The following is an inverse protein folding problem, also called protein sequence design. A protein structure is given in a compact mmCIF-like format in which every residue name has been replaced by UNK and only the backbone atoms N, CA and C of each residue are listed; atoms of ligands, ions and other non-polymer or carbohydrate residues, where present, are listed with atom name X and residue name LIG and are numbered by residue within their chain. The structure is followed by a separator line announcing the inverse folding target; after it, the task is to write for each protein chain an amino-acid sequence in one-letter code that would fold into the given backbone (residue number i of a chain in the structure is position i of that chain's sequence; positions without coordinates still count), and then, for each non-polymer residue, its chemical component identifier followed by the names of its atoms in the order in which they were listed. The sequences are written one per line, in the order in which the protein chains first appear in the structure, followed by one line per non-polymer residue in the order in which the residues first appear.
data_IF_505751142959
#
_entry.id   IF_505751142959
#
_cell.length_a   1.000
_cell.length_b   1.000
_cell.length_c   1.000
_cell.angle_alpha   90.00
_cell.angle_beta   90.00
_cell.angle_gamma   90.00
#
_symmetry.space_group_name_H-M   'P 1'
#
loop_
_entity.id
_entity.type
_entity.pdbx_description
1 polymer ?
#
# COMPACT_ATOMS: atom_id res chain seq x y z
N UNK A 1 -10.90 26.22 93.03
CA UNK A 1 -10.50 25.65 92.35
C UNK A 1 -10.96 25.31 90.82
N UNK A 2 -10.64 26.19 89.88
CA UNK A 2 -11.51 25.83 88.72
C UNK A 2 -10.66 25.10 87.81
N UNK A 3 -11.39 24.06 86.90
CA UNK A 3 -10.55 23.32 86.38
C UNK A 3 -10.54 23.68 84.51
N UNK A 4 -9.96 24.37 84.19
CA UNK A 4 -10.30 24.83 82.60
C UNK A 4 -10.48 23.74 81.82
N UNK A 5 -11.76 23.34 80.65
CA UNK A 5 -11.67 22.25 79.99
C UNK A 5 -11.22 22.98 78.75
N UNK A 6 -10.01 21.90 78.04
CA UNK A 6 -9.77 22.42 77.06
C UNK A 6 -10.27 21.55 75.88
N UNK A 7 -11.10 22.05 74.96
CA UNK A 7 -11.13 21.48 73.59
C UNK A 7 -10.50 21.81 73.12
N UNK A 8 -9.78 20.41 72.32
CA UNK A 8 -8.87 20.21 70.91
C UNK A 8 -10.15 19.98 69.72
N UNK A 9 -10.14 20.95 69.08
CA UNK A 9 -10.61 20.40 67.65
C UNK A 9 -9.89 19.96 66.74
N UNK A 10 -10.59 18.81 66.66
CA UNK A 10 -9.62 18.19 65.32
C UNK A 10 -9.99 18.14 63.70
N UNK A 11 -9.40 19.63 63.13
CA UNK A 11 -9.76 19.41 61.88
C UNK A 11 -9.43 18.28 61.13
N UNK A 12 -10.42 17.36 60.33
CA UNK A 12 -9.96 16.67 59.35
C UNK A 12 -9.91 17.74 57.97
N UNK A 13 -8.83 17.47 57.40
CA UNK A 13 -8.90 17.93 55.92
C UNK A 13 -8.95 17.34 54.93
N UNK A 14 -10.15 16.82 54.54
CA UNK A 14 -10.59 15.54 53.50
C UNK A 14 -9.36 16.36 52.10
N UNK A 15 -8.56 16.22 51.93
CA UNK A 15 -7.67 16.21 50.85
C UNK A 15 -8.46 15.59 49.31
N UNK A 16 -9.51 16.60 48.79
CA UNK A 16 -10.08 15.95 47.47
C UNK A 16 -8.69 16.09 46.29
N UNK A 17 -8.20 14.49 46.71
CA UNK A 17 -6.97 13.99 45.41
C UNK A 17 -8.39 14.41 43.99
N UNK A 18 -8.06 15.24 42.67
CA UNK A 18 -8.55 14.87 41.69
C UNK A 18 -8.16 13.31 40.73
N UNK A 19 -8.96 12.69 40.93
CA UNK A 19 -9.28 11.36 40.20
C UNK A 19 -8.83 11.78 38.67
N UNK A 20 -7.19 11.85 38.30
CA UNK A 20 -7.04 11.94 37.08
C UNK A 20 -7.24 10.67 36.49
N UNK A 21 -8.45 10.80 35.65
CA UNK A 21 -8.93 9.47 34.07
C UNK A 21 -8.01 9.28 33.39
N UNK A 22 -7.02 8.76 33.29
CA UNK A 22 -6.36 8.01 32.41
C UNK A 22 -7.33 7.38 31.48
N UNK A 23 -7.51 7.95 30.57
CA UNK A 23 -8.31 7.54 29.15
C UNK A 23 -7.32 6.65 29.06
N UNK A 24 -7.75 4.82 29.15
CA UNK A 24 -7.03 3.73 28.75
C UNK A 24 -7.30 4.05 26.82
N UNK A 25 -5.58 3.47 26.64
CA UNK A 25 -5.17 3.87 25.32
C UNK A 25 -6.81 3.08 24.29
N UNK A 26 -7.34 3.97 23.38
CA UNK A 26 -8.36 3.17 22.45
C UNK A 26 -7.36 2.31 21.97
N UNK A 27 -7.72 1.08 21.96
CA UNK A 27 -7.31 0.24 20.67
C UNK A 27 -8.18 0.67 19.81
N UNK A 28 -7.33 0.71 18.49
CA UNK A 28 -7.71 0.80 17.27
C UNK A 28 -8.01 -0.48 16.68
N UNK A 29 -9.04 -1.21 17.24
CA UNK A 29 -9.21 -2.38 16.98
C UNK A 29 -9.64 -2.41 15.80
N UNK A 30 -9.68 -2.78 14.41
CA UNK A 30 -10.79 -3.12 13.53
C UNK A 30 -12.44 -3.39 13.99
N UNK A 31 -13.24 -2.58 13.42
CA UNK A 31 -14.56 -2.96 14.08
C UNK A 31 -15.39 -3.88 12.86
N UNK A 32 -16.32 -4.28 13.18
CA UNK A 32 -17.04 -5.08 12.44
C UNK A 32 -17.86 -4.08 11.58
N UNK A 33 -17.90 -4.42 10.19
CA UNK A 33 -19.03 -3.44 9.46
C UNK A 33 -20.50 -3.60 10.17
N UNK A 34 -21.37 -2.49 10.23
CA UNK A 34 -23.04 -2.14 10.74
C UNK A 34 -23.39 -2.79 10.13
N UNK A 35 -25.13 -2.98 10.35
CA UNK A 35 -25.84 -3.42 9.43
C UNK A 35 -26.34 -2.96 8.22
N UNK A 36 -25.97 -1.53 8.30
CA UNK A 36 -26.22 -0.29 7.68
C UNK A 36 -25.30 -0.34 6.40
N UNK A 37 -23.90 -0.38 7.17
CA UNK A 37 -22.73 -0.35 6.02
C UNK A 37 -22.58 -1.47 5.10
N UNK A 38 -23.30 -2.58 5.99
CA UNK A 38 -23.25 -4.02 4.66
C UNK A 38 -24.65 -4.01 3.67
N UNK A 39 -25.73 -3.29 3.75
CA UNK A 39 -26.96 -2.62 2.77
C UNK A 39 -26.41 -1.83 2.11
N UNK A 40 -25.62 -1.04 2.54
CA UNK A 40 -25.33 0.06 1.47
C UNK A 40 -24.37 -0.46 0.68
N UNK A 41 -23.15 -0.82 1.09
CA UNK A 41 -22.11 -2.25 0.25
C UNK A 41 -23.44 -3.17 -0.64
N UNK A 42 -24.31 -3.62 -0.21
CA UNK A 42 -24.92 -4.61 -0.90
C UNK A 42 -25.49 -3.57 -2.03
N UNK A 43 -26.11 -3.25 -1.77
CA UNK A 43 -26.87 -2.26 -2.64
C UNK A 43 -26.33 -1.89 -4.43
N UNK A 44 -24.87 -1.36 -4.22
CA UNK A 44 -24.05 -1.24 -5.36
C UNK A 44 -23.89 -2.62 -5.86
N UNK A 45 -24.00 -3.68 -5.51
CA UNK A 45 -23.85 -5.00 -6.45
C UNK A 45 -25.08 -4.79 -7.44
N UNK A 46 -26.14 -4.59 -7.37
CA UNK A 46 -27.50 -3.97 -7.93
C UNK A 46 -27.19 -3.42 -9.16
N UNK A 47 -26.38 -2.36 -9.13
CA UNK A 47 -25.82 -0.85 -9.99
C UNK A 47 -24.73 -1.50 -10.95
N UNK A 48 -23.80 -1.92 -10.24
CA UNK A 48 -22.41 -2.17 -11.09
C UNK A 48 -22.35 -4.00 -11.55
N UNK A 49 -21.94 -4.41 -12.51
CA UNK A 49 -21.46 -5.47 -13.12
C UNK A 49 -19.99 -5.61 -12.05
N UNK A 50 -20.01 -6.47 -11.13
CA UNK A 50 -18.45 -7.05 -9.70
C UNK A 50 -18.63 -8.21 -10.92
N UNK A 51 -19.19 -8.98 -11.77
CA UNK A 51 -18.85 -10.45 -12.61
C UNK A 51 -18.21 -10.39 -13.78
N UNK A 52 -18.25 -9.10 -14.10
CA UNK A 52 -17.53 -8.57 -15.25
C UNK A 52 -15.76 -8.89 -14.73
N UNK A 53 -15.27 -9.25 -15.30
CA UNK A 53 -13.56 -9.72 -15.24
C UNK A 53 -12.60 -9.00 -16.41
N UNK A 54 -13.44 -8.28 -17.60
CA UNK A 54 -12.35 -7.98 -18.43
C UNK A 54 -11.30 -6.79 -18.18
N UNK A 55 -11.43 -5.93 -17.28
CA UNK A 55 -10.44 -5.58 -16.47
C UNK A 55 -9.49 -6.44 -16.04
N UNK A 56 -9.63 -7.53 -15.26
CA UNK A 56 -8.95 -8.16 -14.45
C UNK A 56 -7.85 -8.94 -15.34
N UNK A 57 -8.63 -9.63 -16.95
CA UNK A 57 -8.06 -9.93 -18.03
C UNK A 57 -6.91 -9.12 -18.73
N UNK A 58 -7.76 -7.51 -18.78
CA UNK A 58 -6.58 -6.31 -19.67
C UNK A 58 -5.72 -5.78 -18.89
N UNK A 59 -5.72 -5.84 -17.11
CA UNK A 59 -4.13 -5.40 -15.99
C UNK A 59 -3.71 -6.66 -15.94
N UNK A 60 -3.71 -7.81 -16.85
CA UNK A 60 -2.87 -9.00 -16.43
C UNK A 60 -2.02 -9.27 -18.14
N UNK A 61 -2.64 -8.34 -18.62
CA UNK A 61 -2.38 -8.87 -20.27
C UNK A 61 -0.83 -8.41 -20.01
N UNK A 62 -0.01 -9.62 -20.99
CA UNK A 62 1.81 -8.99 -20.93
C UNK A 62 2.30 -9.40 -19.76
N UNK A 63 1.61 -9.98 -18.59
CA UNK A 63 2.30 -9.95 -17.76
C UNK A 63 3.86 -10.94 -18.01
N UNK A 64 4.73 -10.15 -17.34
CA UNK A 64 5.98 -11.84 -17.79
C UNK A 64 6.85 -12.08 -16.55
N UNK A 65 6.86 -11.16 -15.24
CA UNK A 65 7.32 -11.47 -14.00
C UNK A 65 7.14 -10.55 -12.83
N UNK A 66 6.82 -10.84 -11.60
CA UNK A 66 6.68 -9.88 -10.38
C UNK A 66 7.91 -10.36 -9.46
N UNK A 67 8.59 -9.13 -8.56
CA UNK A 67 9.88 -9.22 -8.10
C UNK A 67 9.29 -10.68 -7.45
N UNK A 68 10.99 -10.92 -6.86
CA UNK A 68 10.82 -12.01 -6.05
C UNK A 68 10.35 -12.69 -4.60
N UNK A 69 10.69 -11.28 -3.83
CA UNK A 69 10.76 -10.85 -2.31
C UNK A 69 9.70 -10.16 -2.55
N UNK A 70 8.91 -10.36 -1.12
CA UNK A 70 7.85 -9.52 -0.81
C UNK A 70 8.03 -7.89 -0.30
N UNK A 71 9.03 -7.97 -0.44
CA UNK A 71 9.92 -6.19 0.05
C UNK A 71 11.04 -5.95 -0.45
N UNK A 72 11.28 -4.60 -1.23
CA UNK A 72 12.02 -3.69 -1.89
C UNK A 72 12.71 -3.09 -0.79
N UNK A 73 14.31 -3.25 -0.68
CA UNK A 73 14.92 -2.62 0.62
C UNK A 73 16.10 -2.02 0.58
N UNK A 74 16.56 -0.69 1.44
CA UNK A 74 17.74 -0.22 0.88
C UNK A 74 18.87 -1.53 1.23
N UNK A 75 19.85 -0.43 1.28
CA UNK A 75 21.59 -1.13 1.52
C UNK A 75 21.29 -1.12 3.31
N UNK A 76 20.56 -0.89 4.15
CA UNK A 76 20.72 -0.67 5.53
C UNK A 76 19.49 -2.01 6.38
N UNK A 77 18.70 -1.93 4.82
CA UNK A 77 17.79 -3.58 5.07
C UNK A 77 16.88 -2.60 5.99
N UNK A 78 16.21 -1.27 5.61
CA UNK A 78 14.81 -0.76 5.89
C UNK A 78 14.05 -1.29 4.78
N UNK A 79 12.75 -1.02 4.84
CA UNK A 79 11.93 -1.72 3.85
C UNK A 79 11.31 -0.37 2.85
N UNK A 80 11.44 0.05 1.62
CA UNK A 80 10.87 0.89 1.10
C UNK A 80 9.62 0.78 0.55
N UNK A 81 9.40 -0.37 0.00
CA UNK A 81 8.09 -0.85 -0.41
C UNK A 81 8.02 -2.46 0.30
N UNK A 82 6.69 -2.88 -0.12
CA UNK A 82 6.06 -4.12 0.69
C UNK A 82 4.92 -4.20 0.19
N UNK A 83 4.99 -5.50 -0.58
CA UNK A 83 3.89 -5.92 -1.84
C UNK A 83 2.99 -6.43 -1.03
N UNK A 84 3.49 -7.05 -0.17
CA UNK A 84 2.25 -7.48 1.20
C UNK A 84 1.40 -7.06 1.87
N UNK A 85 1.81 -6.03 1.80
CA UNK A 85 1.11 -4.76 3.05
C UNK A 85 -0.55 -4.81 2.41
N UNK A 86 -0.79 -5.10 1.48
CA UNK A 86 -2.49 -4.87 0.67
C UNK A 86 -3.01 -6.90 0.59
N UNK A 87 -2.29 -7.66 1.01
CA UNK A 87 -2.29 -9.19 0.59
C UNK A 87 -3.86 -9.45 1.28
N UNK A 88 -4.38 -8.20 2.26
CA UNK A 88 -5.66 -9.04 3.10
C UNK A 88 -6.82 -8.48 2.36
N UNK A 89 -6.69 -7.70 0.93
CA UNK A 89 -7.63 -7.45 0.01
C UNK A 89 -8.23 -8.65 -0.42
N UNK A 90 -7.76 -9.41 -0.70
CA UNK A 90 -7.56 -10.90 -1.47
C UNK A 90 -8.08 -12.43 -0.18
N UNK A 91 -8.31 -11.99 0.69
CA UNK A 91 -9.45 -12.63 1.52
C UNK A 91 -11.02 -11.87 1.60
N UNK A 92 -11.69 -13.19 1.61
CA UNK A 92 -13.59 -13.57 2.16
C UNK A 92 -13.49 -12.89 3.59
N UNK A 93 -13.00 -12.75 4.27
CA UNK A 93 -13.24 -12.28 5.46
C UNK A 93 -12.94 -10.71 5.65
N UNK A 94 -13.91 -9.91 6.69
CA UNK A 94 -13.51 -8.66 6.65
C UNK A 94 -13.27 -7.40 5.59
N UNK A 95 -14.94 -8.00 4.27
CA UNK A 95 -14.29 -7.02 3.40
C UNK A 95 -15.72 -6.04 2.81
N UNK A 96 -16.87 -6.47 4.35
CA UNK A 96 -17.62 -6.40 4.60
C UNK A 96 -18.04 -4.06 4.84
N UNK A 97 -16.67 -3.68 5.71
CA UNK A 97 -16.49 -2.60 5.93
C UNK A 97 -15.95 -1.66 4.72
N UNK A 98 -15.98 -2.33 3.63
CA UNK A 98 -14.78 -1.57 1.89
C UNK A 98 -16.10 -1.74 1.39
N UNK A 99 -15.84 -0.47 0.54
CA UNK A 99 -16.85 -0.22 -0.41
C UNK A 99 -16.64 -1.12 -1.80
N UNK A 100 -17.43 -2.20 -2.29
CA UNK A 100 -17.19 -3.04 -3.41
C UNK A 100 -16.38 -2.28 -4.56
N UNK A 101 -16.53 -1.12 -4.92
CA UNK A 101 -16.16 -1.09 -6.11
C UNK A 101 -14.56 -0.20 -5.86
N UNK A 102 -14.27 0.23 -4.34
CA UNK A 102 -13.09 0.41 -4.18
C UNK A 102 -12.08 -0.97 -4.06
N UNK A 103 -12.96 -1.88 -3.29
CA UNK A 103 -12.29 -2.98 -3.38
C UNK A 103 -11.67 -3.93 -4.33
N UNK A 104 -12.22 -3.82 -5.60
CA UNK A 104 -12.58 -3.97 -6.95
C UNK A 104 -10.72 -3.35 -7.72
N UNK A 105 -11.49 -2.06 -7.28
CA UNK A 105 -9.97 -1.25 -8.16
C UNK A 105 -8.71 -1.54 -6.80
N UNK A 106 -8.63 -1.63 -5.61
CA UNK A 106 -7.78 -2.18 -4.91
C UNK A 106 -7.24 -3.44 -5.63
N UNK A 107 -8.05 -4.40 -6.03
CA UNK A 107 -7.53 -5.60 -6.18
C UNK A 107 -6.65 -5.55 -7.69
N UNK A 108 -7.33 -4.93 -8.57
CA UNK A 108 -6.32 -4.18 -9.95
C UNK A 108 -5.11 -3.45 -9.65
N UNK A 109 -5.14 -2.77 -8.56
CA UNK A 109 -3.70 -1.83 -8.66
C UNK A 109 -2.65 -2.90 -7.74
N UNK A 110 -3.19 -4.14 -7.58
CA UNK A 110 -2.32 -5.02 -6.49
C UNK A 110 -1.72 -5.59 -7.38
N UNK A 111 -2.25 -6.03 -8.40
CA UNK A 111 -1.27 -6.65 -9.53
C UNK A 111 -0.21 -5.71 -9.95
N UNK A 112 0.71 -6.37 -9.87
CA UNK A 112 2.47 -6.05 -9.81
C UNK A 112 3.04 -6.83 -10.58
N UNK A 113 4.07 -6.10 -11.31
CA UNK A 113 5.30 -6.60 -11.61
C UNK A 113 5.61 -6.09 -13.36
N UNK A 114 6.40 -6.97 -14.04
CA UNK A 114 6.74 -6.26 -15.37
C UNK A 114 5.82 -7.07 -16.19
N UNK A 115 5.65 -6.09 -17.48
CA UNK A 115 4.56 -6.33 -18.27
C UNK A 115 5.01 -5.67 -19.62
N UNK A 116 4.86 -6.47 -20.94
CA UNK A 116 5.21 -6.27 -22.09
C UNK A 116 3.94 -5.41 -22.70
N UNK A 117 4.15 -3.95 -23.15
CA UNK A 117 2.73 -3.56 -23.62
C UNK A 117 2.51 -4.13 -24.97
N UNK A 118 3.44 -3.80 -25.72
CA UNK A 118 3.75 -3.93 -26.97
C UNK A 118 5.29 -4.46 -27.16
N UNK A 119 5.39 -4.98 -28.97
CA UNK A 119 6.87 -5.23 -29.15
C UNK A 119 7.81 -3.58 -28.57
N UNK A 120 8.64 -4.24 -27.95
CA UNK A 120 9.72 -2.71 -27.75
C UNK A 120 8.93 -1.90 -26.45
N UNK A 121 8.21 -1.91 -25.89
CA UNK A 121 6.86 -1.19 -24.82
C UNK A 121 7.17 -2.08 -23.86
N UNK A 122 7.61 -1.82 -22.85
CA UNK A 122 7.25 -2.56 -21.33
C UNK A 122 7.03 -1.91 -20.22
N UNK A 123 6.46 -2.21 -19.15
CA UNK A 123 5.92 -1.48 -17.81
C UNK A 123 6.36 -2.23 -16.98
N UNK A 124 7.12 -1.47 -15.47
CA UNK A 124 6.80 -1.77 -14.10
C UNK A 124 5.95 -1.34 -13.44
N UNK A 125 4.66 -2.13 -13.06
CA UNK A 125 3.35 -1.38 -12.35
C UNK A 125 3.84 -1.92 -10.90
N UNK A 126 3.52 -1.20 -10.00
CA UNK A 126 3.33 -1.60 -8.34
C UNK A 126 4.21 -2.10 -7.63
N UNK A 127 5.04 -1.42 -8.28
CA UNK A 127 6.47 -0.95 -7.20
C UNK A 127 6.38 -0.07 -6.76
N UNK A 128 5.60 1.29 -6.65
CA UNK A 128 5.31 2.13 -5.70
C UNK A 128 4.24 2.86 -5.96
N UNK A 129 3.71 4.29 -6.03
CA UNK A 129 2.67 4.72 -6.23
C UNK A 129 3.07 5.21 -7.92
N UNK A 130 3.91 5.16 -8.93
CA UNK A 130 4.16 5.22 -10.02
C UNK A 130 4.12 3.90 -11.11
N UNK A 131 4.62 4.35 -12.14
CA UNK A 131 4.41 3.08 -13.42
C UNK A 131 5.63 3.85 -14.46
N UNK A 132 6.70 2.47 -14.25
CA UNK A 132 8.09 3.24 -14.73
C UNK A 132 7.58 2.14 -16.43
N UNK A 133 8.01 3.29 -17.28
CA UNK A 133 8.28 2.65 -18.77
C UNK A 133 9.11 2.77 -19.27
N UNK A 134 9.31 1.93 -20.02
CA UNK A 134 10.70 1.49 -21.05
C UNK A 134 10.52 1.29 -22.24
N UNK A 135 11.25 1.77 -23.57
CA UNK A 135 10.81 1.73 -24.66
C UNK A 135 12.11 1.29 -25.38
N UNK A 136 12.38 0.52 -26.04
CA UNK A 136 13.11 0.14 -26.42
C UNK A 136 13.67 0.76 -27.79
N UNK A 137 15.21 1.60 -27.74
CA UNK A 137 15.29 2.26 -29.04
C UNK A 137 16.33 1.79 -30.39
N UNK A 138 16.92 1.97 -31.08
CA UNK A 138 17.94 1.33 -32.07
C UNK A 138 19.38 1.41 -31.40
N UNK A 139 19.68 1.92 -30.49
CA UNK A 139 20.95 2.00 -29.67
C UNK A 139 20.95 2.04 -28.33
N UNK A 140 19.78 1.76 -27.70
CA UNK A 140 19.64 1.88 -26.21
C UNK A 140 18.35 1.59 -26.11
N UNK A 141 18.25 2.23 -24.47
CA UNK A 141 16.05 2.01 -23.97
C UNK A 141 16.24 3.43 -23.13
N UNK A 142 14.55 4.09 -23.46
CA UNK A 142 14.10 5.13 -23.08
C UNK A 142 13.77 4.74 -21.66
N UNK A 143 13.74 5.23 -20.62
CA UNK A 143 12.99 5.06 -19.53
C UNK A 143 12.19 6.41 -19.00
N UNK A 144 11.07 6.07 -19.03
CA UNK A 144 9.86 7.10 -18.63
C UNK A 144 9.83 7.11 -17.00
N UNK A 145 9.14 8.08 -16.14
CA UNK A 145 8.77 8.13 -14.97
C UNK A 145 9.27 6.88 -14.09
N UNK A 146 10.35 7.04 -13.74
CA UNK A 146 11.58 5.82 -13.33
C UNK A 146 11.51 6.05 -11.56
N UNK A 147 9.97 5.76 -11.13
CA UNK A 147 9.49 5.32 -9.75
C UNK A 147 9.70 6.26 -9.16
N UNK A 148 9.61 6.34 -7.48
CA UNK A 148 9.81 7.51 -6.71
C UNK A 148 11.15 7.53 -6.24
N UNK A 149 11.63 6.12 -5.80
CA UNK A 149 12.99 5.60 -5.03
C UNK A 149 14.16 5.10 -5.33
N UNK A 150 15.51 5.28 -5.50
CA UNK A 150 16.28 4.98 -6.30
C UNK A 150 16.45 2.86 -6.22
N UNK A 151 15.85 2.96 -4.99
CA UNK A 151 15.85 1.07 -4.60
C UNK A 151 14.94 0.68 -5.72
N UNK A 152 13.69 1.16 -5.87
CA UNK A 152 11.89 0.64 -6.48
C UNK A 152 12.68 0.96 -8.17
N UNK A 153 13.28 1.85 -8.49
CA UNK A 153 13.96 2.16 -10.01
C UNK A 153 15.03 0.77 -10.26
N UNK A 154 15.97 1.02 -9.00
CA UNK A 154 17.02 -0.30 -9.60
C UNK A 154 16.06 -1.59 -9.15
N UNK A 155 15.13 -2.04 -8.71
CA UNK A 155 14.41 -3.24 -8.54
C UNK A 155 13.71 -3.30 -10.23
N UNK A 156 13.42 -2.23 -10.82
CA UNK A 156 12.38 -2.13 -12.02
C UNK A 156 13.01 -2.48 -13.02
N UNK A 157 14.49 -1.82 -12.98
CA UNK A 157 15.22 -2.41 -14.11
C UNK A 157 16.07 -3.22 -14.24
N UNK A 158 16.31 -4.08 -12.80
CA UNK A 158 17.13 -5.50 -12.74
C UNK A 158 16.05 -6.28 -13.37
N UNK A 159 14.45 -6.33 -13.24
CA UNK A 159 13.36 -7.06 -13.44
C UNK A 159 13.31 -7.18 -15.01
N UNK A 160 13.74 -5.96 -15.46
CA UNK A 160 13.31 -5.91 -17.18
C UNK A 160 14.81 -6.86 -17.23
N UNK A 161 16.11 -6.48 -17.22
CA UNK A 161 17.13 -6.76 -17.09
C UNK A 161 17.33 -8.56 -16.74
N UNK A 162 16.72 -9.10 -16.49
CA UNK A 162 16.60 -10.35 -16.04
C UNK A 162 15.35 -11.47 -16.94
N UNK A 163 14.89 -10.49 -16.95
CA UNK A 163 13.34 -11.36 -17.86
C UNK A 163 13.01 -10.75 -19.17
N UNK A 164 14.20 -9.31 -19.95
CA UNK A 164 14.09 -9.24 -21.39
C UNK A 164 15.67 -9.70 -21.84
N UNK A 165 15.80 -10.50 -22.50
CA UNK A 165 16.90 -10.71 -23.59
C UNK A 165 17.72 -10.02 -24.03
N UNK A 166 17.39 -8.74 -24.74
CA UNK A 166 18.02 -8.23 -25.30
C UNK A 166 18.39 -6.80 -24.65
N UNK A 167 18.24 -6.79 -23.21
CA UNK A 167 18.66 -5.63 -22.73
C UNK A 167 20.28 -6.24 -22.11
N UNK A 168 20.40 -7.41 -22.08
CA UNK A 168 21.79 -7.85 -21.60
C UNK A 168 22.55 -7.75 -22.21
N UNK A 169 22.99 -7.88 -23.81
CA UNK A 169 23.38 -7.59 -24.72
C UNK A 169 23.68 -5.89 -25.41
N UNK A 170 23.65 -4.82 -24.46
CA UNK A 170 23.57 -3.66 -24.81
C UNK A 170 24.49 -3.56 -23.23
N UNK A 171 25.51 -2.93 -23.61
CA UNK A 171 26.32 -2.42 -22.80
C UNK A 171 26.10 -0.89 -22.57
N UNK A 172 24.96 -0.12 -23.25
CA UNK A 172 24.93 0.79 -23.05
C UNK A 172 23.30 0.85 -22.68
N UNK A 173 23.15 1.08 -21.25
CA UNK A 173 21.76 1.95 -21.07
C UNK A 173 22.32 3.42 -20.46
N UNK A 174 21.78 4.29 -21.69
CA UNK A 174 22.06 5.47 -22.00
C UNK A 174 20.83 5.55 -20.96
N UNK A 175 20.41 6.62 -19.85
CA UNK A 175 19.70 7.18 -19.38
C UNK A 175 19.49 7.88 -19.64
N UNK A 176 18.76 8.36 -20.26
CA UNK A 176 18.42 10.07 -20.97
C UNK A 176 17.22 9.65 -20.18
N UNK A 177 17.11 10.48 -19.12
CA UNK A 177 16.23 11.06 -17.28
C UNK A 177 15.13 12.14 -18.38
N UNK A 178 14.04 11.81 -19.36
CA UNK A 178 13.42 13.08 -19.63
C UNK A 178 12.12 13.19 -18.79
N UNK A 179 12.75 14.47 -17.44
CA UNK A 179 12.18 14.87 -16.77
C UNK A 179 11.10 15.77 -17.76
N UNK A 180 9.96 15.08 -17.74
CA UNK A 180 8.76 15.85 -18.14
C UNK A 180 8.03 16.49 -16.82
N UNK A 181 7.94 17.78 -16.14
CA UNK A 181 7.36 18.40 -15.42
C UNK A 181 6.11 18.83 -15.58
#
# INVERSE_FOLDING_TARGET
MLFKKSIVSLAIITTLAPAIAFAAPTTNLPKEATEFTVQKNDQLKHYLDFDNKTDFENVSRGFIATWPEKTIKDKQGNVIWDFSKFDFINQDNGVETINPSLLRQAKLNNINGLFKVKDGVYQVRGFDLSVMSFIRGDDGWIVIDPLISPETAAAGLKLLKEKVEDVTSSSNVTTNLVLDF
#
